data_IF_068330535593
#
_entry.id   IF_068330535593
#
_cell.length_a   1.000
_cell.length_b   1.000
_cell.length_c   1.000
_cell.angle_alpha   90.00
_cell.angle_beta   90.00
_cell.angle_gamma   90.00
#
_symmetry.space_group_name_H-M   'P 1'
#
loop_
_entity.id
_entity.type
_entity.pdbx_description
1 polymer ?
#
# COMPACT_ATOMS: atom_id res chain seq x y z
N UNK A 1 -7.69 -19.04 22.11
CA UNK A 1 -7.72 -19.12 21.13
C UNK A 1 -7.30 -21.39 21.33
N UNK A 2 -6.87 -21.70 21.60
CA UNK A 2 -6.66 -23.34 21.98
C UNK A 2 -7.83 -23.82 22.50
N UNK A 3 -7.44 -22.82 23.52
CA UNK A 3 -9.32 -23.21 24.62
C UNK A 3 -10.19 -22.80 23.92
N UNK A 4 -10.51 -22.26 22.69
CA UNK A 4 -11.95 -21.94 22.23
C UNK A 4 -11.84 -22.83 21.40
N UNK A 5 -11.20 -24.30 21.16
CA UNK A 5 -11.02 -24.67 20.08
C UNK A 5 -10.65 -24.44 18.39
N UNK A 6 -10.14 -23.12 18.34
CA UNK A 6 -9.55 -22.18 16.96
C UNK A 6 -8.07 -23.09 16.70
N UNK A 7 -8.50 -23.82 16.00
CA UNK A 7 -6.92 -24.37 15.39
C UNK A 7 -6.27 -23.51 14.05
N UNK A 8 -6.72 -22.95 13.86
CA UNK A 8 -6.16 -21.71 12.65
C UNK A 8 -4.82 -21.29 12.70
N UNK A 9 -3.73 -21.40 12.02
CA UNK A 9 -2.87 -20.40 12.43
C UNK A 9 -2.28 -19.47 11.38
N UNK A 10 -3.14 -18.97 10.84
CA UNK A 10 -2.89 -17.64 10.18
C UNK A 10 -4.45 -16.96 10.36
N UNK A 11 -4.16 -15.74 10.26
CA UNK A 11 -5.51 -14.76 10.32
C UNK A 11 -4.87 -13.69 9.34
N UNK A 12 -6.09 -12.94 8.90
CA UNK A 12 -5.63 -11.37 8.20
C UNK A 12 -6.33 -10.36 9.01
N UNK A 13 -6.07 -9.29 8.86
CA UNK A 13 -5.99 -8.21 9.73
C UNK A 13 -6.10 -7.05 8.91
N UNK A 14 -7.07 -6.11 8.73
CA UNK A 14 -6.99 -4.88 8.66
C UNK A 14 -6.54 -3.69 9.43
N UNK A 15 -5.73 -2.81 8.75
CA UNK A 15 -5.62 -1.74 9.66
C UNK A 15 -6.67 -0.34 8.62
N UNK A 16 -6.91 0.23 9.56
CA UNK A 16 -7.76 1.71 8.72
C UNK A 16 -7.84 2.50 10.08
N UNK A 17 -7.99 4.02 9.57
CA UNK A 17 -8.03 5.06 10.44
C UNK A 17 -6.94 6.37 9.71
N UNK A 18 -6.82 7.16 10.62
CA UNK A 18 -6.32 8.50 9.51
C UNK A 18 -4.76 8.58 9.57
N UNK A 19 -3.90 7.37 10.11
CA UNK A 19 -2.38 6.88 10.03
C UNK A 19 -2.35 6.40 8.66
N UNK A 20 -3.21 5.88 8.12
CA UNK A 20 -2.84 5.35 6.80
C UNK A 20 -3.22 6.15 5.52
N UNK A 21 -2.66 6.58 4.46
CA UNK A 21 -2.75 7.29 3.82
C UNK A 21 -3.12 6.10 2.53
N UNK A 22 -4.39 6.97 1.92
CA UNK A 22 -4.92 6.08 0.19
C UNK A 22 -5.24 7.22 -0.34
N UNK A 23 -4.34 7.08 -1.71
CA UNK A 23 -5.32 8.07 -3.16
C UNK A 23 -4.96 7.33 -4.56
N UNK A 24 -6.04 7.59 -5.44
CA UNK A 24 -5.34 7.44 -6.22
C UNK A 24 -4.89 8.39 -6.90
N UNK A 25 -3.49 8.20 -7.93
CA UNK A 25 -2.39 8.58 -8.27
C UNK A 25 -2.20 8.54 -9.90
N UNK A 26 -2.47 9.52 -10.53
CA UNK A 26 -2.20 9.36 -12.34
C UNK A 26 -0.45 9.10 -12.21
N UNK A 27 -0.32 7.73 -13.03
CA UNK A 27 1.31 7.52 -13.38
C UNK A 27 1.28 7.44 -15.16
N UNK A 28 2.55 7.55 -15.28
CA UNK A 28 2.76 7.17 -17.41
C UNK A 28 2.46 5.16 -16.71
N UNK A 29 2.11 5.17 -18.01
CA UNK A 29 1.72 3.59 -18.11
C UNK A 29 3.33 3.09 -18.24
N UNK A 30 3.04 2.03 -17.18
CA UNK A 30 4.26 1.63 -17.33
C UNK A 30 4.08 -0.27 -16.81
N UNK A 31 5.11 -1.18 -16.99
CA UNK A 31 4.45 -2.60 -16.05
C UNK A 31 4.60 -2.46 -14.97
N UNK A 32 3.65 -3.40 -14.20
CA UNK A 32 3.78 -3.42 -12.99
C UNK A 32 4.96 -3.74 -12.25
N UNK A 33 6.16 -4.96 -12.14
CA UNK A 33 7.39 -4.83 -12.29
C UNK A 33 7.43 -3.62 -12.23
N UNK A 34 7.61 -2.69 -13.12
CA UNK A 34 8.34 -1.23 -13.20
C UNK A 34 7.87 -0.52 -12.22
N UNK A 35 6.66 -0.28 -12.15
CA UNK A 35 5.94 0.60 -10.99
C UNK A 35 6.34 0.27 -9.73
N UNK A 36 6.37 -1.23 -9.74
CA UNK A 36 6.98 -1.86 -8.14
C UNK A 36 8.81 -1.22 -7.81
N UNK A 37 9.33 -0.92 -8.84
CA UNK A 37 10.78 -0.84 -8.17
C UNK A 37 10.90 0.78 -7.93
N UNK A 38 9.39 1.51 -8.85
CA UNK A 38 10.01 3.16 -9.00
C UNK A 38 8.32 3.50 -8.07
N UNK A 39 7.90 2.79 -7.48
CA UNK A 39 6.72 3.49 -6.44
C UNK A 39 7.07 3.69 -5.10
N UNK A 40 8.20 3.06 -4.88
CA UNK A 40 8.92 3.76 -3.51
C UNK A 40 9.28 4.87 -3.31
N UNK A 41 10.33 5.65 -3.95
CA UNK A 41 11.15 7.00 -4.82
C UNK A 41 9.86 7.74 -5.08
N UNK A 42 8.47 7.33 -5.83
CA UNK A 42 7.70 8.08 -6.10
C UNK A 42 6.81 8.49 -4.87
N UNK A 43 6.25 7.35 -4.06
CA UNK A 43 5.56 7.92 -2.82
C UNK A 43 5.91 8.79 -2.03
N UNK A 44 7.43 9.33 -1.91
CA UNK A 44 7.88 10.08 -1.20
C UNK A 44 7.47 11.43 -1.23
N UNK A 45 6.99 11.51 -2.49
CA UNK A 45 6.39 13.01 -2.98
C UNK A 45 4.17 12.65 -2.81
N UNK A 46 4.19 11.79 -2.00
CA UNK A 46 3.11 11.71 -1.75
C UNK A 46 2.26 11.88 -0.30
N UNK A 47 3.21 10.33 0.19
CA UNK A 47 3.08 10.17 1.45
C UNK A 47 3.44 11.17 2.73
N UNK A 48 2.67 11.89 3.55
CA UNK A 48 3.55 12.51 4.31
C UNK A 48 4.15 11.67 5.71
N UNK A 49 5.36 12.15 5.80
CA UNK A 49 6.27 11.48 6.79
C UNK A 49 6.99 10.77 5.86
N UNK A 50 8.11 9.68 6.66
CA UNK A 50 9.07 9.42 5.96
C UNK A 50 8.36 7.58 5.33
N UNK A 51 8.81 7.36 3.99
CA UNK A 51 8.66 6.40 3.21
C UNK A 51 9.68 5.12 3.87
N UNK A 52 9.94 5.23 4.63
CA UNK A 52 11.08 4.15 5.09
C UNK A 52 10.20 3.61 6.17
N UNK A 53 9.45 4.59 7.01
CA UNK A 53 8.79 4.25 8.38
C UNK A 53 7.28 3.75 8.00
N UNK A 54 7.17 3.51 6.69
CA UNK A 54 5.95 3.13 5.94
C UNK A 54 5.82 1.61 5.08
N UNK A 55 5.39 1.10 5.46
CA UNK A 55 4.85 -0.14 4.40
C UNK A 55 4.06 0.62 3.21
N UNK A 56 4.59 1.04 2.05
CA UNK A 56 4.09 1.35 1.00
C UNK A 56 3.62 -0.12 -0.10
N UNK A 57 2.77 0.02 -0.55
CA UNK A 57 1.64 -1.06 -1.93
C UNK A 57 0.82 -0.15 -2.57
N UNK A 58 0.67 -0.75 -3.53
CA UNK A 58 -0.20 0.13 -4.66
C UNK A 58 -1.46 -1.47 -5.55
N UNK A 59 -2.20 -0.83 -5.94
CA UNK A 59 -3.08 -1.53 -7.18
C UNK A 59 -3.51 -0.70 -8.43
N UNK A 60 -3.24 -1.10 -9.48
CA UNK A 60 -3.60 -0.46 -10.45
C UNK A 60 -4.89 -0.34 -11.18
N UNK A 61 -5.41 0.71 -11.29
CA UNK A 61 -6.74 0.76 -10.91
C UNK A 61 -7.16 0.58 -12.66
N UNK A 62 -6.36 0.67 -13.43
CA UNK A 62 -6.74 0.83 -14.83
C UNK A 62 -5.84 2.17 -15.77
N UNK A 63 -5.75 1.70 -17.23
CA UNK A 63 -5.72 3.01 -17.39
C UNK A 63 -6.72 3.95 -17.76
N UNK A 64 -6.37 5.50 -17.94
CA UNK A 64 -6.49 6.81 -18.11
C UNK A 64 -6.80 6.89 -19.38
N UNK A 65 -5.88 7.02 -20.60
CA UNK A 65 -5.53 7.11 -21.59
C UNK A 65 -4.40 6.06 -21.88
N UNK A 66 -4.21 6.24 -23.37
CA UNK A 66 -2.99 5.58 -24.22
C UNK A 66 -1.67 5.18 -23.08
N UNK A 67 -1.19 6.56 -22.53
CA UNK A 67 0.12 7.22 -22.11
C UNK A 67 -0.26 6.77 -20.18
N UNK A 68 -1.12 6.76 -20.21
CA UNK A 68 -1.27 7.03 -18.21
C UNK A 68 -2.17 6.01 -17.89
N UNK A 69 -2.06 5.47 -16.09
CA UNK A 69 -2.66 4.62 -15.82
C UNK A 69 -2.77 5.29 -14.33
N UNK A 70 -4.09 4.98 -13.60
CA UNK A 70 -4.23 5.31 -12.41
C UNK A 70 -3.93 4.23 -11.47
N UNK A 71 -3.27 4.65 -10.56
CA UNK A 71 -2.52 3.49 -9.50
C UNK A 71 -3.21 4.28 -8.25
N UNK A 72 -3.75 3.66 -7.43
CA UNK A 72 -4.49 3.56 -5.37
C UNK A 72 -2.70 2.85 -5.06
N UNK A 73 -2.47 4.60 -4.22
CA UNK A 73 -1.00 4.09 -3.43
C UNK A 73 -2.01 3.75 -1.93
N UNK A 74 -1.31 2.90 -1.36
CA UNK A 74 -1.58 3.03 0.42
C UNK A 74 0.01 2.99 1.02
N UNK A 75 -0.09 3.78 1.96
CA UNK A 75 0.89 3.53 3.03
C UNK A 75 0.74 3.76 4.29
N UNK A 76 1.30 2.32 5.03
CA UNK A 76 0.47 1.95 6.04
C UNK A 76 1.71 2.49 7.17
N UNK A 77 1.81 3.10 8.32
CA UNK A 77 2.85 3.08 9.40
C UNK A 77 3.52 1.76 9.85
N UNK A 78 4.56 1.61 9.75
CA UNK A 78 5.28 0.46 10.62
C UNK A 78 4.71 0.10 11.89
N UNK A 79 4.90 0.97 12.65
CA UNK A 79 4.37 0.94 14.13
C UNK A 79 2.88 0.27 14.12
N UNK A 80 1.73 0.78 13.37
CA UNK A 80 0.26 0.41 13.09
C UNK A 80 0.87 -1.22 12.71
N UNK A 81 1.40 -1.78 11.67
CA UNK A 81 1.03 -2.90 11.32
C UNK A 81 1.94 -3.89 12.39
N UNK A 82 3.34 -3.70 12.79
CA UNK A 82 4.01 -4.41 13.72
C UNK A 82 4.15 -4.37 15.18
N UNK A 83 2.59 -3.77 15.40
CA UNK A 83 2.09 -3.74 17.23
C UNK A 83 1.00 -4.76 17.24
N UNK A 84 0.57 -5.50 15.79
CA UNK A 84 -0.87 -6.06 16.07
C UNK A 84 -0.30 -7.74 15.82
#
# INVERSE_FOLDING_TARGET
LKEHGIHATSAHIAAAGGSVFIRPIIFPKMSESTLRKSIRFEAGRYVPGSVDDSFIEFDILGPVDETRMNVLIVAAPKDIVQSR
#
